data_IF_965618503021
#
_entry.id   IF_965618503021
#
_cell.length_a   1.000
_cell.length_b   1.000
_cell.length_c   1.000
_cell.angle_alpha   90.00
_cell.angle_beta   90.00
_cell.angle_gamma   90.00
#
_symmetry.space_group_name_H-M   'P 1'
#
loop_
_entity.id
_entity.type
_entity.pdbx_description
1 polymer ?
#
# COMPACT_ATOMS: atom_id res chain seq x y z
N UNK A 1 28.99 11.13 29.95
CA UNK A 1 29.02 9.92 28.96
C UNK A 1 27.69 10.52 28.20
N UNK A 2 27.36 10.70 27.39
CA UNK A 2 26.86 11.07 26.22
C UNK A 2 25.31 11.62 26.67
N UNK A 3 25.14 12.89 26.45
CA UNK A 3 24.32 13.16 26.08
C UNK A 3 23.93 13.57 24.49
N UNK A 4 23.88 12.49 23.72
CA UNK A 4 23.66 12.74 22.22
C UNK A 4 22.02 12.89 21.63
N UNK A 5 21.96 14.66 21.66
CA UNK A 5 20.96 15.44 21.13
C UNK A 5 20.01 14.90 20.41
N UNK A 6 18.59 14.99 21.66
CA UNK A 6 17.59 14.90 21.25
C UNK A 6 16.57 15.07 19.56
N UNK A 7 17.72 16.05 19.42
CA UNK A 7 16.98 16.99 17.60
C UNK A 7 17.41 16.01 17.03
N UNK A 8 18.75 15.47 16.77
CA UNK A 8 19.11 14.48 15.49
C UNK A 8 18.37 13.25 16.09
N UNK A 9 17.81 12.84 17.08
CA UNK A 9 17.01 11.52 17.11
C UNK A 9 15.77 11.77 16.40
N UNK A 10 14.99 12.84 16.32
CA UNK A 10 13.74 13.41 16.43
C UNK A 10 13.65 13.44 14.66
N UNK A 11 15.17 14.07 14.01
CA UNK A 11 15.14 14.50 12.56
C UNK A 11 15.53 13.55 12.17
N UNK A 12 16.46 11.94 12.75
CA UNK A 12 16.34 10.70 12.40
C UNK A 12 15.07 9.87 11.80
N UNK A 13 14.43 10.38 13.72
CA UNK A 13 13.12 9.54 13.30
C UNK A 13 12.15 9.95 12.04
N UNK A 14 11.89 11.26 11.72
CA UNK A 14 11.47 11.87 10.78
C UNK A 14 11.83 11.44 9.59
N UNK A 15 13.37 11.41 9.49
CA UNK A 15 13.69 11.43 7.55
C UNK A 15 13.72 9.91 7.58
N UNK A 16 13.02 8.64 8.47
CA UNK A 16 13.27 7.51 8.53
C UNK A 16 11.89 7.26 8.44
N UNK A 17 10.80 7.94 9.21
CA UNK A 17 9.33 7.68 8.82
C UNK A 17 9.10 8.00 7.50
N UNK A 18 9.61 8.64 6.94
CA UNK A 18 9.67 9.40 4.88
C UNK A 18 9.52 8.02 4.33
N UNK A 19 10.49 6.91 5.08
CA UNK A 19 10.79 5.94 3.75
C UNK A 19 10.51 4.40 5.00
N UNK A 20 9.71 4.90 5.91
CA UNK A 20 9.20 3.74 7.24
C UNK A 20 8.08 3.78 7.33
N UNK A 21 6.90 4.34 6.89
CA UNK A 21 6.06 4.66 7.76
C UNK A 21 4.17 3.96 7.04
N UNK A 22 4.91 2.81 6.42
CA UNK A 22 3.65 1.62 6.64
C UNK A 22 3.30 1.28 7.82
N UNK A 23 1.83 1.36 8.35
CA UNK A 23 1.55 0.85 9.68
C UNK A 23 1.06 -0.76 9.48
N UNK A 24 2.57 -1.68 9.63
CA UNK A 24 2.41 -3.14 9.36
C UNK A 24 1.76 -4.02 9.90
N UNK A 25 1.20 -3.07 11.11
CA UNK A 25 0.24 -3.94 12.17
C UNK A 25 -1.10 -3.57 11.17
N UNK A 26 -1.53 -2.58 10.78
CA UNK A 26 -2.60 -2.80 10.11
C UNK A 26 -2.50 -3.43 8.87
N UNK A 27 -1.85 -3.18 8.27
CA UNK A 27 -1.23 -4.59 6.82
C UNK A 27 -1.89 -5.65 7.46
N UNK A 28 -1.22 -6.27 8.05
CA UNK A 28 -1.21 -7.65 9.09
C UNK A 28 -2.51 -7.87 9.19
N UNK A 29 -3.47 -6.94 9.79
CA UNK A 29 -4.69 -7.36 10.46
C UNK A 29 -5.71 -7.37 9.05
N UNK A 30 -5.48 -6.04 8.23
CA UNK A 30 -6.16 -6.35 7.16
C UNK A 30 -5.87 -7.65 5.81
N UNK A 31 -5.09 -8.26 6.07
CA UNK A 31 -4.42 -9.52 5.28
C UNK A 31 -5.41 -10.78 6.29
N UNK A 32 -5.08 -10.75 7.88
CA UNK A 32 -5.87 -11.61 8.20
C UNK A 32 -7.37 -11.91 8.13
N UNK A 33 -7.82 -10.49 7.86
CA UNK A 33 -9.31 -10.32 8.13
C UNK A 33 -9.77 -10.96 6.55
N UNK A 34 -9.01 -10.61 5.96
CA UNK A 34 -9.72 -10.93 4.26
C UNK A 34 -8.76 -11.91 3.47
N UNK A 35 -7.96 -12.67 3.82
CA UNK A 35 -7.34 -14.22 3.60
C UNK A 35 -7.78 -14.87 3.08
N UNK A 36 -9.25 -14.95 3.56
CA UNK A 36 -10.52 -15.98 3.42
C UNK A 36 -11.60 -15.81 2.96
N UNK A 37 -11.90 -14.46 2.98
CA UNK A 37 -12.90 -13.56 2.82
C UNK A 37 -12.77 -12.42 1.76
N UNK A 38 -13.87 -11.96 1.21
CA UNK A 38 -13.45 -11.03 0.20
C UNK A 38 -13.90 -9.35 0.63
N UNK A 39 -13.46 -8.29 0.19
CA UNK A 39 -13.67 -7.02 1.13
C UNK A 39 -14.55 -6.52 -0.26
N UNK A 40 -16.24 -6.47 -0.17
CA UNK A 40 -16.68 -6.20 -0.72
C UNK A 40 -16.67 -3.82 -1.33
N UNK A 41 -15.74 -3.14 -0.90
CA UNK A 41 -15.42 -1.79 -1.23
C UNK A 41 -14.27 -2.14 -2.08
N UNK A 42 -13.76 -3.10 -2.56
CA UNK A 42 -13.15 -2.94 -4.03
C UNK A 42 -13.90 -4.00 -4.80
N UNK A 43 -12.78 -4.02 -6.08
CA UNK A 43 -13.46 -4.90 -6.62
C UNK A 43 -13.11 -6.19 -6.87
N UNK A 44 -14.12 -7.02 -7.16
CA UNK A 44 -13.55 -8.57 -7.38
C UNK A 44 -12.96 -8.49 -8.86
N UNK A 45 -11.72 -9.02 -8.56
CA UNK A 45 -11.02 -9.69 -9.52
C UNK A 45 -10.43 -10.81 -10.09
N UNK A 46 -11.44 -11.90 -9.17
CA UNK A 46 -11.26 -12.94 -9.92
C UNK A 46 -12.02 -13.25 -11.50
N UNK A 47 -12.55 -12.71 -11.55
CA UNK A 47 -12.99 -13.14 -13.34
C UNK A 47 -12.06 -12.88 -14.27
N UNK A 48 -11.13 -11.89 -13.78
CA UNK A 48 -10.43 -11.05 -15.04
C UNK A 48 -9.04 -12.01 -14.72
N UNK A 49 -8.40 -12.64 -13.88
CA UNK A 49 -7.23 -12.09 -13.15
C UNK A 49 -6.56 -10.93 -11.98
N UNK A 50 -5.60 -11.19 -11.24
CA UNK A 50 -4.79 -9.76 -11.00
C UNK A 50 -5.50 -10.15 -9.83
N UNK A 51 -6.11 -10.59 -9.14
CA UNK A 51 -6.70 -10.90 -7.25
C UNK A 51 -6.01 -10.24 -6.24
N UNK A 52 -5.43 -11.62 -6.64
CA UNK A 52 -3.69 -10.87 -5.92
C UNK A 52 -2.94 -9.85 -6.34
N UNK A 53 -3.15 -9.12 -6.79
CA UNK A 53 -2.39 -8.23 -7.00
C UNK A 53 -3.11 -6.62 -6.37
N UNK A 54 -4.48 -7.39 -6.53
CA UNK A 54 -6.09 -6.06 -6.13
C UNK A 54 -5.56 -6.18 -4.54
N UNK A 55 -5.58 -7.70 -3.59
CA UNK A 55 -5.63 -7.77 -2.62
C UNK A 55 -4.28 -7.55 -1.87
N UNK A 56 -2.76 -7.96 -2.43
CA UNK A 56 -1.48 -6.64 -2.36
C UNK A 56 -1.77 -5.63 -1.89
N UNK A 57 -2.57 -4.41 -3.32
CA UNK A 57 -2.61 -3.42 -3.13
C UNK A 57 -3.28 -2.99 -1.87
N UNK A 58 -4.60 -3.73 -1.80
CA UNK A 58 -5.40 -3.43 -0.59
C UNK A 58 -4.75 -3.48 0.61
N UNK A 59 -4.08 -3.96 0.87
CA UNK A 59 -2.67 -4.28 2.03
C UNK A 59 -2.28 -2.91 2.83
N UNK A 60 -1.42 -2.42 1.23
CA UNK A 60 -0.84 -1.73 1.11
C UNK A 60 -1.19 -0.13 1.73
N UNK A 61 -2.96 0.05 1.43
CA UNK A 61 -3.40 0.84 1.21
C UNK A 61 -3.97 1.02 2.60
N UNK A 62 -4.65 -0.24 3.37
CA UNK A 62 -4.78 -0.44 4.93
C UNK A 62 -3.40 0.19 6.06
N UNK A 63 -2.50 -0.23 5.08
CA UNK A 63 -1.15 0.49 5.90
C UNK A 63 -0.72 1.66 5.52
N UNK A 64 -1.85 2.79 5.01
CA UNK A 64 -1.20 4.22 5.25
C UNK A 64 -0.74 4.68 3.87
N UNK A 65 -0.90 3.85 2.49
CA UNK A 65 -0.20 4.03 1.43
C UNK A 65 -1.23 5.21 0.53
N UNK A 66 -0.40 5.81 0.35
CA UNK A 66 -1.05 7.31 -0.39
C UNK A 66 -1.47 6.92 -1.81
N UNK A 67 -2.37 7.01 -2.27
CA UNK A 67 -3.13 7.25 -3.95
C UNK A 67 -1.97 8.15 -4.75
N UNK A 68 -1.04 6.97 -5.79
CA UNK A 68 -0.54 8.36 -6.57
C UNK A 68 -1.04 7.81 -7.88
N UNK A 69 -1.44 9.53 -8.21
CA UNK A 69 -2.28 9.76 -9.78
C UNK A 69 -1.46 10.23 -10.92
N UNK A 70 0.18 10.56 -10.40
CA UNK A 70 0.94 11.25 -11.29
C UNK A 70 1.94 10.35 -11.97
N UNK A 71 2.48 10.71 -13.02
CA UNK A 71 3.56 10.03 -13.94
C UNK A 71 3.17 8.97 -14.81
N UNK A 72 4.02 8.44 -15.10
CA UNK A 72 4.04 7.29 -16.17
C UNK A 72 3.58 5.74 -15.44
N UNK A 73 3.74 5.83 -14.34
CA UNK A 73 3.78 4.51 -13.21
C UNK A 73 2.70 4.76 -11.80
N UNK A 74 1.32 5.19 -12.43
CA UNK A 74 0.40 5.30 -11.18
C UNK A 74 0.01 4.47 -10.35
N UNK A 75 0.07 4.27 -9.30
CA UNK A 75 -1.05 3.44 -7.73
C UNK A 75 -2.29 3.99 -7.68
N UNK A 76 -3.65 3.83 -7.93
CA UNK A 76 -4.59 4.29 -7.04
C UNK A 76 -5.72 3.26 -7.85
N UNK A 77 -7.03 2.98 -6.44
CA UNK A 77 -8.34 2.92 -6.87
C UNK A 77 -9.74 4.04 -6.47
N UNK A 78 -10.08 4.11 -7.42
CA UNK A 78 -11.48 4.69 -7.19
C UNK A 78 -12.29 4.32 -6.92
N UNK A 79 -12.51 3.13 -8.03
CA UNK A 79 -13.37 2.23 -8.28
C UNK A 79 -13.31 0.77 -9.59
N UNK A 80 -14.16 0.23 -9.70
CA UNK A 80 -13.83 -0.94 -10.57
C UNK A 80 -13.15 -0.38 -12.24
N UNK A 81 -13.86 0.68 -12.57
CA UNK A 81 -13.94 1.42 -14.14
C UNK A 81 -12.74 2.12 -14.20
N UNK A 82 -12.24 2.88 -12.45
CA UNK A 82 -11.28 3.73 -12.19
C UNK A 82 -10.17 3.72 -11.32
N UNK A 83 -9.15 2.98 -11.86
CA UNK A 83 -8.05 2.59 -11.41
C UNK A 83 -7.10 2.25 -12.13
N UNK A 84 -5.39 2.47 -11.43
CA UNK A 84 -4.39 2.08 -12.47
C UNK A 84 -3.57 0.68 -12.80
N UNK A 85 -3.57 0.25 -13.64
CA UNK A 85 -2.83 -1.22 -13.98
C UNK A 85 -2.34 -2.00 -13.26
N UNK A 86 -1.26 -0.95 -12.26
CA UNK A 86 -0.34 -1.43 -11.36
C UNK A 86 -1.70 -1.78 -9.78
N UNK A 87 -2.69 -1.15 -9.63
CA UNK A 87 -3.23 -1.49 -8.16
C UNK A 87 -3.64 -3.41 -8.67
N UNK A 88 -4.42 -3.28 -9.51
CA UNK A 88 -4.54 -4.83 -9.64
C UNK A 88 -3.43 -6.19 -10.98
N UNK A 89 -2.79 -5.67 -11.21
CA UNK A 89 -1.55 -6.22 -12.62
C UNK A 89 -0.24 -6.15 -11.67
N UNK A 90 -0.01 -7.74 -11.56
CA UNK A 90 1.10 -7.95 -10.88
C UNK A 90 2.22 -7.23 -11.59
N UNK A 91 2.80 -7.69 -12.51
CA UNK A 91 3.52 -7.39 -13.19
C UNK A 91 3.93 -5.73 -12.89
N UNK A 92 2.49 -4.47 -13.22
CA UNK A 92 2.56 -3.65 -13.68
C UNK A 92 3.01 -3.16 -11.75
N UNK A 93 2.15 -3.82 -10.62
CA UNK A 93 2.84 -3.50 -9.68
C UNK A 93 3.72 -3.57 -9.04
N UNK A 94 4.33 -4.64 -9.63
CA UNK A 94 6.07 -4.97 -9.54
C UNK A 94 7.41 -3.54 -9.71
N UNK A 95 6.69 -2.86 -11.03
CA UNK A 95 7.21 -2.11 -11.63
C UNK A 95 6.87 -0.59 -10.62
N UNK A 96 5.79 -0.33 -10.26
CA UNK A 96 5.77 0.95 -9.60
C UNK A 96 6.11 0.60 -7.84
N UNK A 97 6.56 -0.12 -6.90
CA UNK A 97 7.16 -0.16 -5.37
C UNK A 97 8.33 -1.04 -5.90
#
# INVERSE_FOLDING_TARGET
MLEQNDAFYSLSRGLTAGLSNFNRTAMYNYAYQYAFNYNPAYMDATPYGGDCANFVSQIIRSGGGNFDTTGNYQWYYYNSGNRSTSWAGANSLYIYI
#
